data_IF_225693604595
#
_entry.id   IF_225693604595
#
_cell.length_a   1.000
_cell.length_b   1.000
_cell.length_c   1.000
_cell.angle_alpha   90.00
_cell.angle_beta   90.00
_cell.angle_gamma   90.00
#
_symmetry.space_group_name_H-M   'P 1'
#
loop_
_entity.id
_entity.type
_entity.pdbx_description
1 polymer ?
#
# COMPACT_ATOMS: atom_id res chain seq x y z
N UNK A 1 4.06 19.15 -19.70
CA UNK A 1 4.83 18.72 -18.51
C UNK A 1 5.12 19.70 -17.63
N UNK A 2 5.18 20.11 -16.73
CA UNK A 2 5.32 21.06 -15.58
C UNK A 2 6.29 19.88 -14.55
N UNK A 3 7.87 20.45 -14.75
CA UNK A 3 8.62 19.48 -13.71
C UNK A 3 7.87 19.67 -12.26
N UNK A 4 7.84 18.60 -11.56
CA UNK A 4 7.53 18.49 -10.33
C UNK A 4 8.79 19.29 -9.81
N UNK A 5 8.64 20.89 -8.47
CA UNK A 5 8.92 20.61 -8.21
C UNK A 5 10.13 20.33 -6.94
N UNK A 6 11.35 19.89 -7.13
CA UNK A 6 11.92 19.50 -5.61
C UNK A 6 11.42 19.90 -4.29
N UNK A 7 11.15 18.88 -3.40
CA UNK A 7 10.62 19.31 -2.05
C UNK A 7 12.10 19.64 -1.52
N UNK A 8 12.14 20.53 -0.11
CA UNK A 8 12.97 21.18 0.26
C UNK A 8 12.43 20.57 1.79
N UNK A 9 13.38 19.79 2.68
CA UNK A 9 13.49 19.32 3.62
C UNK A 9 14.62 20.10 4.94
N UNK A 10 14.44 20.60 5.68
CA UNK A 10 15.11 21.22 6.23
C UNK A 10 15.24 20.55 7.65
N UNK A 11 16.55 20.32 8.32
CA UNK A 11 17.09 20.20 9.72
C UNK A 11 17.36 20.69 10.25
N UNK A 12 16.50 21.50 11.48
CA UNK A 12 16.90 22.48 11.92
C UNK A 12 17.30 21.87 13.36
N UNK A 13 18.70 22.39 13.82
CA UNK A 13 19.51 21.76 15.55
C UNK A 13 20.36 22.61 15.96
N UNK A 14 20.83 22.05 16.88
CA UNK A 14 22.06 22.65 17.60
C UNK A 14 23.08 22.30 18.08
N UNK A 15 24.17 22.52 18.40
CA UNK A 15 25.46 21.57 18.39
C UNK A 15 25.52 21.13 19.78
N UNK A 16 26.06 19.92 20.03
CA UNK A 16 25.62 18.56 21.08
C UNK A 16 24.37 17.94 21.06
N UNK A 17 23.69 18.24 20.32
CA UNK A 17 22.37 17.13 20.23
C UNK A 17 22.20 15.66 19.56
N UNK A 18 22.58 14.60 20.71
CA UNK A 18 22.62 13.37 20.00
C UNK A 18 21.66 12.88 19.06
N UNK A 19 20.92 13.16 18.80
CA UNK A 19 19.47 12.72 18.40
C UNK A 19 19.81 13.39 16.51
N UNK A 20 20.12 14.61 16.65
CA UNK A 20 19.88 15.07 14.90
C UNK A 20 21.30 14.39 14.14
N UNK A 21 22.36 14.11 14.92
CA UNK A 21 23.24 13.26 14.20
C UNK A 21 22.50 11.74 13.95
N UNK A 22 22.19 11.09 14.73
CA UNK A 22 21.08 10.12 14.62
C UNK A 22 19.98 10.11 13.48
N UNK A 23 19.47 11.23 13.05
CA UNK A 23 18.61 11.92 12.77
C UNK A 23 18.81 11.80 10.74
N UNK A 24 19.95 12.00 10.59
CA UNK A 24 20.42 12.71 9.35
C UNK A 24 20.77 11.33 8.38
N UNK A 25 21.21 10.12 8.77
CA UNK A 25 21.20 8.99 7.89
C UNK A 25 19.73 8.25 7.91
N UNK A 26 18.97 8.67 8.21
CA UNK A 26 17.31 8.40 8.57
C UNK A 26 16.58 8.91 7.76
N UNK A 27 16.64 10.08 7.29
CA UNK A 27 16.17 11.01 6.84
C UNK A 27 16.68 10.87 5.67
N UNK A 28 18.40 10.78 5.01
CA UNK A 28 18.67 10.29 3.78
C UNK A 28 17.99 9.17 3.25
N UNK A 29 17.52 7.70 4.36
CA UNK A 29 17.11 7.17 3.71
C UNK A 29 15.74 7.06 3.46
N UNK A 30 14.56 8.01 4.44
CA UNK A 30 13.22 8.47 4.23
C UNK A 30 13.09 9.63 2.75
N UNK A 31 14.27 10.47 2.22
CA UNK A 31 14.09 10.84 1.00
C UNK A 31 14.25 9.88 0.16
N UNK A 32 15.31 9.07 -0.07
CA UNK A 32 15.46 7.92 -1.05
C UNK A 32 14.25 7.27 -1.39
N UNK A 33 13.55 7.04 -0.26
CA UNK A 33 11.87 6.04 -0.42
C UNK A 33 10.87 7.34 -1.28
N UNK A 34 11.38 8.03 -0.49
CA UNK A 34 10.27 9.44 -1.31
C UNK A 34 10.79 10.15 -2.80
N UNK A 35 11.02 8.99 -4.02
CA UNK A 35 11.52 9.26 -5.08
C UNK A 35 12.70 10.19 -5.17
N UNK A 36 13.44 10.51 -4.38
CA UNK A 36 14.26 11.04 -4.72
C UNK A 36 14.53 12.20 -4.89
N UNK A 37 13.68 12.71 -5.17
CA UNK A 37 13.55 14.19 -5.95
C UNK A 37 13.22 15.41 -4.83
N UNK A 38 13.42 15.31 -2.94
CA UNK A 38 13.59 16.01 -2.16
C UNK A 38 15.29 16.28 -1.66
N UNK A 39 15.47 17.54 -1.69
CA UNK A 39 16.78 17.93 -0.91
C UNK A 39 16.85 18.23 0.69
N UNK A 40 17.56 17.45 0.95
CA UNK A 40 18.24 17.84 2.69
C UNK A 40 18.56 19.01 2.56
N UNK A 41 18.53 19.84 3.97
CA UNK A 41 19.53 20.53 4.14
C UNK A 41 19.13 20.80 5.56
N UNK A 42 20.64 20.48 6.14
CA UNK A 42 20.95 20.73 7.39
C UNK A 42 21.08 22.64 7.78
N UNK A 43 20.37 23.03 8.90
CA UNK A 43 20.86 24.39 9.54
C UNK A 43 20.46 24.07 10.92
N UNK A 44 21.99 24.88 11.14
CA UNK A 44 22.35 25.01 12.68
C UNK A 44 21.56 26.12 13.62
N UNK A 45 20.99 26.28 14.59
CA UNK A 45 20.28 27.52 15.31
C UNK A 45 21.57 27.73 16.41
N UNK A 46 22.19 28.81 16.31
CA UNK A 46 23.44 29.43 17.49
C UNK A 46 22.54 29.72 18.08
N UNK A 47 21.76 30.42 18.51
CA UNK A 47 20.81 31.31 19.79
C UNK A 47 19.76 31.50 20.13
N UNK A 48 19.16 31.83 21.15
CA UNK A 48 17.77 31.93 21.52
C UNK A 48 17.22 32.86 20.83
N UNK A 49 17.83 34.10 20.43
CA UNK A 49 17.09 35.04 19.25
C UNK A 49 16.81 34.88 18.05
N UNK A 50 17.76 33.60 17.60
CA UNK A 50 17.85 33.37 15.93
C UNK A 50 16.67 31.61 16.52
N UNK A 51 16.60 31.32 17.36
CA UNK A 51 15.32 29.94 17.47
C UNK A 51 14.42 31.08 17.69
N UNK A 52 14.22 31.92 18.20
CA UNK A 52 12.66 32.51 17.76
C UNK A 52 12.59 33.00 17.07
N UNK A 53 13.49 33.52 15.84
CA UNK A 53 13.08 34.17 14.73
C UNK A 53 13.11 32.99 13.78
N UNK A 54 13.38 31.92 13.79
CA UNK A 54 13.11 30.84 13.10
C UNK A 54 12.66 30.05 13.65
N UNK A 55 11.38 30.33 14.39
CA UNK A 55 10.11 29.30 15.38
C UNK A 55 10.86 27.84 15.43
N UNK A 56 11.42 27.70 15.97
CA UNK A 56 12.46 26.75 16.55
C UNK A 56 12.10 26.11 17.90
N UNK A 57 11.60 25.24 17.69
CA UNK A 57 10.75 24.35 19.26
C UNK A 57 11.90 23.40 19.56
N UNK A 58 13.32 23.38 18.86
CA UNK A 58 13.87 22.18 19.72
C UNK A 58 14.84 21.61 18.86
N UNK A 59 15.77 20.93 18.90
CA UNK A 59 16.37 20.07 18.48
C UNK A 59 16.32 18.41 18.29
N UNK A 60 16.28 17.69 17.46
CA UNK A 60 16.25 18.14 15.88
C UNK A 60 14.70 18.54 15.67
N UNK A 61 14.59 19.84 14.75
CA UNK A 61 13.28 19.90 13.98
C UNK A 61 13.36 19.65 12.82
N UNK A 62 12.54 18.78 12.12
CA UNK A 62 11.89 18.46 11.09
C UNK A 62 10.92 19.60 10.12
N UNK A 63 11.25 20.25 8.79
CA UNK A 63 10.66 20.92 7.94
C UNK A 63 10.36 20.35 6.70
N UNK A 64 9.29 20.18 6.10
CA UNK A 64 8.63 20.23 4.65
C UNK A 64 8.26 21.18 3.86
N UNK A 65 9.22 21.85 2.79
CA UNK A 65 8.84 22.90 2.26
C UNK A 65 8.03 24.19 3.46
N UNK A 66 9.04 24.17 4.25
CA UNK A 66 9.18 25.15 5.59
C UNK A 66 8.19 24.80 6.60
N UNK A 67 7.00 23.94 6.28
CA UNK A 67 6.21 23.34 7.59
C UNK A 67 6.62 22.34 8.12
N UNK A 68 6.48 22.38 9.46
CA UNK A 68 6.71 21.79 10.43
C UNK A 68 5.98 20.22 10.15
N UNK A 69 7.21 19.09 10.49
CA UNK A 69 6.73 17.88 10.32
C UNK A 69 4.94 17.15 11.38
N UNK A 70 5.38 18.43 12.00
CA UNK A 70 3.91 17.27 13.32
C UNK A 70 3.40 19.06 13.30
N UNK A 71 1.69 18.27 12.78
CA UNK A 71 1.10 19.10 12.53
C UNK A 71 0.47 20.00 13.69
N UNK A 72 0.39 19.58 15.08
CA UNK A 72 0.43 20.58 16.07
C UNK A 72 0.95 21.32 16.64
N UNK A 73 2.52 21.71 15.55
CA UNK A 73 3.69 22.60 16.01
C UNK A 73 3.11 23.95 15.55
N UNK A 74 2.54 24.38 14.53
CA UNK A 74 1.70 25.32 14.75
C UNK A 74 1.14 26.19 15.69
N UNK A 75 0.58 25.55 16.56
CA UNK A 75 -0.27 25.92 17.90
C UNK A 75 0.94 26.21 19.35
N UNK A 76 2.14 26.16 19.02
CA UNK A 76 3.67 25.93 19.55
C UNK A 76 4.49 27.13 19.58
N UNK A 77 4.44 28.00 20.85
CA UNK A 77 5.11 29.25 20.55
C UNK A 77 6.46 28.65 21.59
N UNK A 78 6.85 27.59 22.13
CA UNK A 78 7.78 27.54 23.04
C UNK A 78 8.83 27.28 22.43
N UNK A 79 9.41 28.26 21.47
CA UNK A 79 10.70 28.10 20.55
C UNK A 79 11.93 28.29 21.48
N UNK A 80 13.24 27.90 21.47
CA UNK A 80 14.01 27.79 22.17
C UNK A 80 15.33 26.86 21.92
N UNK A 81 16.78 26.32 22.35
CA UNK A 81 17.37 26.10 22.11
C UNK A 81 17.35 25.04 23.33
N UNK A 82 16.88 24.18 23.07
CA UNK A 82 16.51 22.85 23.83
C UNK A 82 16.05 21.56 23.18
N UNK A 83 16.60 20.54 23.62
CA UNK A 83 15.89 18.89 22.88
C UNK A 83 14.20 18.92 22.61
N UNK A 84 14.08 18.67 21.32
CA UNK A 84 12.64 18.36 21.04
C UNK A 84 12.07 16.77 21.33
N UNK A 85 10.78 17.26 21.50
CA UNK A 85 10.53 15.25 22.09
C UNK A 85 8.96 15.72 21.19
N UNK A 86 8.95 14.64 20.19
CA UNK A 86 7.85 13.87 19.29
C UNK A 86 6.54 13.08 19.97
N UNK A 87 5.69 13.22 19.62
CA UNK A 87 4.55 12.28 20.23
C UNK A 87 5.36 11.17 19.32
N UNK A 88 5.08 9.45 20.14
CA UNK A 88 5.06 8.44 18.89
C UNK A 88 4.23 7.94 18.78
N UNK A 89 4.28 6.93 17.51
CA UNK A 89 2.62 5.92 17.52
C UNK A 89 1.66 5.31 18.66
N UNK A 90 3.22 5.19 19.65
CA UNK A 90 2.66 4.45 21.28
C UNK A 90 1.93 5.48 22.36
N UNK A 91 1.85 6.81 21.67
CA UNK A 91 1.75 7.79 22.87
C UNK A 91 3.03 8.04 23.42
N UNK A 92 3.86 7.30 23.46
CA UNK A 92 5.26 7.71 24.56
C UNK A 92 6.18 9.08 23.51
N UNK A 93 6.55 9.91 24.49
CA UNK A 93 7.32 10.75 24.11
C UNK A 93 9.23 10.12 23.80
N UNK A 94 9.41 10.60 22.51
CA UNK A 94 10.77 10.05 21.71
C UNK A 94 11.33 11.48 21.05
N UNK A 95 12.51 11.19 20.99
CA UNK A 95 13.39 12.44 20.91
C UNK A 95 13.88 12.50 19.37
N UNK A 96 13.33 11.86 18.50
CA UNK A 96 13.06 11.92 17.23
C UNK A 96 11.77 11.88 16.37
N UNK A 97 11.93 12.64 15.21
CA UNK A 97 10.24 12.62 14.57
C UNK A 97 9.84 11.27 14.47
N UNK A 98 8.85 10.57 14.75
CA UNK A 98 8.65 9.11 13.70
C UNK A 98 8.36 9.32 12.51
N UNK A 99 8.94 8.34 11.50
CA UNK A 99 8.81 8.36 9.58
C UNK A 99 7.83 8.49 9.31
N UNK A 100 6.23 8.20 10.22
CA UNK A 100 5.06 8.65 9.64
C UNK A 100 4.99 10.08 9.27
N UNK A 101 5.30 10.68 9.97
CA UNK A 101 5.27 12.44 10.19
C UNK A 101 6.14 13.02 9.11
N UNK A 102 7.44 12.04 8.57
CA UNK A 102 8.26 12.59 7.86
C UNK A 102 7.62 12.97 6.38
N UNK A 103 7.37 11.32 6.25
CA UNK A 103 6.91 10.93 5.10
C UNK A 103 5.22 11.54 4.84
N UNK A 104 4.32 11.59 5.67
CA UNK A 104 3.27 12.29 5.37
C UNK A 104 3.43 14.02 4.91
N UNK A 105 4.13 14.39 5.70
CA UNK A 105 4.93 15.54 5.17
C UNK A 105 5.38 15.70 3.70
N UNK A 106 6.24 14.88 3.47
CA UNK A 106 6.55 14.68 1.92
C UNK A 106 5.31 14.56 1.05
N UNK A 107 4.03 14.38 1.70
CA UNK A 107 3.27 13.89 0.61
C UNK A 107 3.07 12.10 0.46
N UNK A 108 4.21 11.34 0.50
CA UNK A 108 4.15 10.22 0.65
C UNK A 108 3.64 9.56 1.94
N UNK A 109 2.51 9.17 1.15
CA UNK A 109 0.98 8.33 1.59
C UNK A 109 2.70 7.60 2.56
N UNK A 110 1.38 6.74 3.59
CA UNK A 110 1.88 5.61 4.78
C UNK A 110 1.53 4.65 3.40
N UNK A 111 1.05 4.44 2.42
CA UNK A 111 1.02 3.05 1.68
C UNK A 111 1.80 3.48 0.70
N UNK A 112 1.87 4.33 0.47
CA UNK A 112 2.82 4.42 -0.89
C UNK A 112 4.80 4.39 -0.34
N UNK A 113 5.10 4.34 0.57
CA UNK A 113 6.05 4.23 1.42
C UNK A 113 6.83 3.00 1.51
N UNK A 114 5.45 1.92 1.50
CA UNK A 114 6.02 0.79 1.77
C UNK A 114 6.81 -0.36 0.79
N UNK A 115 7.02 -1.65 1.03
CA UNK A 115 7.20 -2.08 -0.39
C UNK A 115 6.12 -2.11 -1.42
N UNK A 116 4.85 -1.72 -1.09
CA UNK A 116 4.27 -2.06 -1.94
C UNK A 116 4.05 -0.22 -2.52
N UNK A 117 4.06 0.35 -3.53
CA UNK A 117 3.86 1.41 -4.12
C UNK A 117 2.67 1.92 -3.91
N UNK A 118 1.48 0.79 -3.73
CA UNK A 118 -0.08 1.33 -3.54
C UNK A 118 -0.32 2.07 -4.80
N UNK A 119 0.19 2.17 -5.52
CA UNK A 119 -0.33 2.65 -7.07
C UNK A 119 -1.57 1.83 -7.45
N UNK A 120 -2.45 2.64 -8.31
CA UNK A 120 -4.28 1.65 -8.43
C UNK A 120 -3.24 1.03 -9.55
N UNK A 121 -3.85 -0.38 -9.42
CA UNK A 121 -3.66 -1.43 -10.90
C UNK A 121 -4.05 -0.61 -12.36
N UNK A 122 -4.94 0.51 -12.11
CA UNK A 122 -5.65 0.88 -13.72
C UNK A 122 -4.55 1.60 -14.43
N UNK A 123 -3.13 1.83 -13.30
CA UNK A 123 -1.90 2.44 -14.04
C UNK A 123 -0.97 1.11 -14.65
N UNK A 124 -1.32 0.39 -14.47
CA UNK A 124 -0.48 -0.71 -14.91
C UNK A 124 -1.30 -0.63 -16.57
N UNK A 125 -2.17 -0.88 -17.18
CA UNK A 125 -2.95 -0.67 -18.09
C UNK A 125 -2.54 0.97 -19.18
N UNK A 126 -2.14 1.57 -18.28
CA UNK A 126 -1.79 3.06 -19.04
C UNK A 126 -1.02 2.73 -19.99
N UNK A 127 -1.67 3.19 -21.46
CA UNK A 127 -1.44 3.25 -22.78
C UNK A 127 -1.96 1.80 -23.61
N UNK A 128 -1.91 1.07 -22.56
CA UNK A 128 -3.16 -0.19 -23.50
C UNK A 128 -4.51 0.17 -24.49
N UNK A 129 -4.44 -0.23 -25.56
CA UNK A 129 -5.83 -0.33 -26.28
C UNK A 129 -7.13 -0.42 -25.52
N UNK A 130 -7.90 0.81 -25.52
CA UNK A 130 -9.41 0.43 -25.38
C UNK A 130 -10.54 -0.89 -24.76
N UNK A 131 -10.08 -1.47 -26.21
CA UNK A 131 -10.62 -2.86 -25.98
C UNK A 131 -10.30 -3.69 -25.30
N UNK A 132 -8.58 -3.93 -25.13
CA UNK A 132 -8.05 -4.85 -24.24
C UNK A 132 -8.27 -4.31 -22.64
N UNK A 133 -8.53 -3.05 -22.28
CA UNK A 133 -9.36 -2.12 -20.76
C UNK A 133 -10.41 -2.93 -20.89
N UNK A 134 -11.24 -2.92 -21.88
CA UNK A 134 -12.76 -3.55 -21.80
C UNK A 134 -12.70 -5.12 -21.57
N UNK A 135 -11.89 -5.63 -22.34
CA UNK A 135 -11.51 -6.83 -22.51
C UNK A 135 -11.19 -7.51 -20.79
N UNK A 136 -10.21 -7.08 -19.99
CA UNK A 136 -10.06 -7.08 -18.51
C UNK A 136 -10.96 -6.60 -17.62
N UNK A 137 -11.56 -5.80 -17.92
CA UNK A 137 -13.07 -5.21 -16.85
C UNK A 137 -13.87 -6.30 -17.00
N UNK A 138 -14.48 -6.84 -18.46
CA UNK A 138 -15.24 -8.09 -18.40
C UNK A 138 -15.19 -9.46 -17.90
N UNK A 139 -13.52 -9.91 -17.63
CA UNK A 139 -12.88 -10.67 -16.72
C UNK A 139 -13.46 -10.55 -15.00
N UNK A 140 -12.92 -9.28 -14.66
CA UNK A 140 -13.24 -8.66 -13.54
C UNK A 140 -14.70 -9.07 -13.22
N UNK A 141 -15.29 -8.71 -13.66
CA UNK A 141 -16.62 -8.73 -14.08
C UNK A 141 -17.82 -9.95 -13.76
N UNK A 142 -16.71 -11.06 -14.59
CA UNK A 142 -16.98 -12.44 -14.38
C UNK A 142 -16.89 -13.04 -13.05
N UNK A 143 -15.38 -12.69 -12.19
CA UNK A 143 -15.14 -13.09 -11.05
C UNK A 143 -16.08 -12.86 -9.82
N UNK A 144 -17.00 -11.57 -10.26
CA UNK A 144 -17.86 -11.20 -9.16
C UNK A 144 -19.10 -11.92 -9.33
N UNK A 145 -19.39 -11.32 -10.55
CA UNK A 145 -20.83 -12.62 -11.09
C UNK A 145 -21.37 -13.72 -11.64
N UNK A 146 -20.14 -14.65 -11.69
CA UNK A 146 -20.17 -16.01 -12.31
C UNK A 146 -19.15 -16.90 -11.41
N UNK A 147 -17.77 -17.10 -12.06
CA UNK A 147 -16.68 -17.41 -12.18
C UNK A 147 -15.74 -17.48 -12.52
N UNK A 148 -14.11 -17.97 -12.64
CA UNK A 148 -13.29 -17.88 -13.63
C UNK A 148 -13.52 -18.08 -14.70
N UNK A 149 -13.32 -17.05 -16.02
CA UNK A 149 -13.88 -17.42 -17.21
C UNK A 149 -13.10 -18.05 -17.88
N UNK A 150 -13.62 -18.84 -19.14
CA UNK A 150 -12.48 -19.58 -19.75
C UNK A 150 -11.97 -18.91 -20.84
N UNK A 151 -10.83 -19.19 -21.82
CA UNK A 151 -10.24 -19.08 -22.65
C UNK A 151 -11.51 -18.75 -23.98
N UNK A 152 -12.49 -20.05 -23.29
CA UNK A 152 -13.69 -19.70 -24.86
C UNK A 152 -14.59 -18.31 -24.36
N UNK A 153 -14.52 -18.28 -23.55
CA UNK A 153 -15.27 -16.42 -22.78
C UNK A 153 -14.58 -15.52 -23.45
N UNK A 154 -13.22 -15.68 -23.15
CA UNK A 154 -12.50 -14.56 -23.56
C UNK A 154 -12.26 -14.55 -25.03
N UNK A 155 -12.21 -15.67 -25.59
CA UNK A 155 -12.80 -15.72 -27.45
C UNK A 155 -13.78 -15.10 -27.87
N UNK A 156 -14.73 -15.42 -26.98
CA UNK A 156 -16.14 -14.29 -27.30
C UNK A 156 -16.26 -13.29 -27.53
N UNK A 157 -15.96 -12.76 -26.20
CA UNK A 157 -15.19 -11.48 -25.97
C UNK A 157 -14.13 -10.74 -27.14
N UNK A 158 -13.42 -11.41 -26.89
CA UNK A 158 -12.47 -10.40 -27.94
C UNK A 158 -13.05 -10.27 -29.35
N UNK A 159 -13.76 -11.54 -29.91
CA UNK A 159 -14.55 -11.13 -31.23
C UNK A 159 -15.41 -10.54 -30.62
N UNK A 160 -16.42 -10.06 -30.11
CA UNK A 160 -17.28 -8.84 -30.03
C UNK A 160 -16.47 -7.78 -29.70
N UNK A 161 -15.16 -7.47 -29.24
CA UNK A 161 -14.57 -6.16 -29.05
C UNK A 161 -13.42 -6.04 -30.73
N UNK A 162 -13.58 -6.93 -31.59
CA UNK A 162 -12.79 -6.51 -32.81
C UNK A 162 -11.36 -7.15 -32.51
N UNK A 163 -10.57 -7.66 -31.47
CA UNK A 163 -9.25 -7.84 -31.01
C UNK A 163 -9.10 -9.41 -31.49
N UNK A 164 -7.91 -9.45 -31.55
CA UNK A 164 -7.57 -10.64 -31.51
C UNK A 164 -6.91 -10.92 -29.82
N UNK A 165 -7.19 -12.53 -29.58
CA UNK A 165 -7.24 -12.83 -28.32
C UNK A 165 -6.14 -12.99 -27.84
N UNK A 166 -5.20 -13.55 -28.85
CA UNK A 166 -4.04 -13.72 -27.86
C UNK A 166 -2.65 -12.98 -28.07
N UNK A 167 -3.39 -11.48 -29.02
CA UNK A 167 -2.37 -10.28 -28.71
C UNK A 167 -2.69 -9.57 -27.63
N UNK A 168 -4.41 -9.48 -27.14
CA UNK A 168 -4.65 -9.01 -26.15
C UNK A 168 -4.16 -9.79 -24.77
N UNK A 169 -3.84 -11.28 -24.95
CA UNK A 169 -3.33 -11.43 -23.61
C UNK A 169 -2.08 -11.23 -23.86
N UNK A 170 -1.15 -11.49 -24.54
CA UNK A 170 0.01 -11.03 -24.36
C UNK A 170 0.23 -9.73 -23.78
N UNK A 171 0.19 -8.44 -23.68
CA UNK A 171 -0.41 -7.75 -23.66
C UNK A 171 -0.39 -7.57 -22.15
N UNK A 172 -1.92 -8.09 -21.82
CA UNK A 172 -1.96 -8.03 -20.54
C UNK A 172 -1.60 -9.12 -19.40
N UNK A 173 -0.94 -9.96 -20.12
CA UNK A 173 0.15 -10.52 -19.20
C UNK A 173 1.51 -9.92 -18.81
N UNK A 174 1.78 -9.02 -20.16
CA UNK A 174 3.21 -8.16 -19.86
C UNK A 174 3.34 -6.92 -19.26
N UNK A 175 1.91 -6.74 -18.82
CA UNK A 175 1.54 -5.80 -18.20
C UNK A 175 1.53 -6.32 -16.51
N UNK A 176 1.45 -7.86 -16.42
CA UNK A 176 1.24 -8.29 -15.32
C UNK A 176 -0.30 -8.03 -14.35
N UNK A 177 -1.37 -8.26 -15.15
CA UNK A 177 -2.57 -7.98 -14.93
C UNK A 177 -3.48 -8.94 -14.99
N UNK A 178 -3.00 -10.01 -16.07
CA UNK A 178 -3.86 -11.01 -16.10
C UNK A 178 -2.94 -12.27 -16.62
N UNK A 179 -3.50 -13.59 -16.46
CA UNK A 179 -3.35 -14.61 -16.30
C UNK A 179 -3.57 -16.13 -16.92
N UNK A 180 -3.10 -16.46 -17.91
CA UNK A 180 -4.39 -18.15 -18.45
C UNK A 180 -3.81 -19.02 -17.65
N UNK A 181 -4.21 -20.23 -16.65
CA UNK A 181 -3.24 -21.49 -16.29
C UNK A 181 -3.53 -22.35 -18.19
N UNK A 182 -1.99 -22.81 -18.06
CA UNK A 182 -1.79 -23.33 -19.25
C UNK A 182 -2.76 -25.12 -19.41
N UNK A 183 -3.07 -25.18 -18.80
CA UNK A 183 -3.74 -27.04 -18.23
C UNK A 183 -5.51 -27.04 -18.27
N UNK A 184 -5.65 -26.05 -17.58
CA UNK A 184 -7.09 -25.73 -17.38
C UNK A 184 -7.55 -24.91 -18.23
N UNK A 185 -7.34 -24.11 -19.45
CA UNK A 185 -7.30 -23.06 -19.96
C UNK A 185 -8.76 -22.18 -19.17
N UNK A 186 -8.54 -21.57 -18.27
CA UNK A 186 -9.43 -20.90 -17.61
C UNK A 186 -8.35 -19.35 -16.98
N UNK A 187 -8.79 -18.69 -16.56
CA UNK A 187 -7.97 -17.71 -16.10
C UNK A 187 -7.54 -17.87 -14.74
N UNK A 188 -6.38 -18.51 -14.80
CA UNK A 188 -5.69 -18.55 -13.39
C UNK A 188 -5.34 -17.19 -12.53
N UNK A 189 -5.36 -16.15 -12.89
CA UNK A 189 -5.04 -14.78 -12.64
C UNK A 189 -5.65 -13.58 -13.24
N UNK A 190 -6.24 -12.60 -12.12
CA UNK A 190 -7.38 -11.38 -12.64
C UNK A 190 -7.11 -10.36 -11.59
N UNK A 191 -6.21 -9.99 -10.79
CA UNK A 191 -5.57 -9.08 -9.63
C UNK A 191 -6.95 -8.23 -9.79
N UNK A 192 -7.80 -8.60 -8.00
CA UNK A 192 -7.48 -8.75 -7.11
C UNK A 192 -8.05 -10.78 -6.93
N UNK A 193 -8.39 -11.22 -8.31
CA UNK A 193 -9.11 -12.50 -7.92
C UNK A 193 -7.69 -13.58 -8.31
N UNK A 194 -7.78 -14.99 -7.60
CA UNK A 194 -7.64 -16.14 -8.22
C UNK A 194 -8.69 -16.90 -8.45
N UNK A 195 -8.51 -17.49 -10.08
CA UNK A 195 -9.38 -18.65 -10.15
C UNK A 195 -8.89 -19.65 -9.98
N UNK A 196 -7.73 -20.02 -8.72
CA UNK A 196 -7.41 -21.41 -8.34
C UNK A 196 -8.13 -20.91 -6.36
N UNK A 197 -8.44 -21.93 -5.87
CA UNK A 197 -8.41 -21.98 -4.96
C UNK A 197 -7.74 -21.26 -3.59
N UNK A 198 -7.50 -20.27 -3.09
CA UNK A 198 -6.06 -19.75 -2.22
C UNK A 198 -6.55 -20.18 -0.77
N UNK A 199 -5.57 -19.47 0.46
CA UNK A 199 -5.98 -19.44 1.63
C UNK A 199 -6.94 -17.66 2.10
N UNK A 200 -7.12 -17.46 0.92
CA UNK A 200 -7.98 -15.91 1.09
C UNK A 200 -9.31 -16.12 0.44
N UNK A 201 -10.34 -16.36 1.33
CA UNK A 201 -11.68 -16.58 0.65
C UNK A 201 -12.42 -15.60 0.65
N UNK A 202 -13.54 -14.95 0.04
CA UNK A 202 -14.00 -13.54 0.21
C UNK A 202 -14.93 -14.34 -0.65
N UNK A 203 -16.41 -14.10 0.64
CA UNK A 203 -17.84 -14.18 0.46
C UNK A 203 -18.26 -12.59 -0.18
N UNK A 204 -18.86 -12.42 -0.71
CA UNK A 204 -19.49 -11.40 -1.88
C UNK A 204 -20.99 -11.09 -0.54
N UNK A 205 -21.29 -10.20 -0.32
CA UNK A 205 -22.36 -10.49 1.05
C UNK A 205 -24.02 -10.17 0.92
N UNK A 206 -23.87 -9.45 -0.19
CA UNK A 206 -25.13 -9.70 -1.11
C UNK A 206 -25.61 -10.95 -2.51
N UNK A 207 -24.86 -11.55 -2.07
CA UNK A 207 -24.86 -12.65 -3.17
C UNK A 207 -24.80 -13.73 -2.57
N UNK A 208 -23.94 -13.86 -1.31
CA UNK A 208 -23.38 -15.11 -0.58
C UNK A 208 -22.16 -15.85 -1.59
N UNK A 209 -22.16 -15.18 -2.95
CA UNK A 209 -21.38 -15.80 -3.58
C UNK A 209 -19.41 -15.80 -3.01
N UNK A 210 -18.62 -16.91 -2.92
CA UNK A 210 -17.64 -16.80 -2.62
C UNK A 210 -16.56 -16.91 -3.70
N UNK A 211 -15.41 -15.96 -3.65
CA UNK A 211 -14.60 -15.73 -4.82
C UNK A 211 -13.02 -15.92 -3.88
N UNK A 212 -12.13 -16.50 -4.77
CA UNK A 212 -10.72 -16.85 -4.35
C UNK A 212 -9.59 -15.20 -4.56
N UNK A 213 -9.07 -14.67 -3.60
CA UNK A 213 -8.06 -13.65 -3.90
C UNK A 213 -6.70 -14.24 -3.61
N UNK A 214 -5.68 -13.07 -4.57
CA UNK A 214 -4.32 -13.70 -5.08
C UNK A 214 -3.39 -13.85 -3.42
N UNK A 215 -3.66 -12.46 -2.78
CA UNK A 215 -3.13 -11.87 -1.08
C UNK A 215 -4.26 -11.47 -0.31
N UNK A 216 -3.31 -11.35 0.91
CA UNK A 216 -4.70 -10.62 2.02
C UNK A 216 -4.50 -8.94 1.42
N UNK A 217 -3.84 -8.34 0.91
CA UNK A 217 -4.47 -6.53 0.40
C UNK A 217 -5.45 -6.69 -0.58
N UNK A 218 -5.04 -8.01 -1.83
CA UNK A 218 -6.33 -8.18 -3.01
C UNK A 218 -7.86 -8.54 -2.42
N UNK A 219 -7.62 -9.60 -1.16
CA UNK A 219 -9.12 -9.94 -0.50
C UNK A 219 -9.91 -8.59 0.05
N UNK A 220 -8.63 -7.88 0.54
CA UNK A 220 -9.45 -6.44 1.45
C UNK A 220 -9.98 -5.03 0.26
N UNK A 221 -9.06 -5.35 -0.82
CA UNK A 221 -9.56 -4.72 -2.53
C UNK A 221 -10.97 -4.62 -2.78
N UNK A 222 -11.56 -6.08 -2.93
CA UNK A 222 -12.36 -6.60 -3.84
C UNK A 222 -14.04 -6.00 -2.88
N UNK A 223 -14.20 -5.51 -2.11
CA UNK A 223 -14.72 -5.06 -1.64
C UNK A 223 -15.04 -3.96 -2.50
N UNK A 224 -14.11 -2.91 -2.59
CA UNK A 224 -14.11 -1.41 -3.02
C UNK A 224 -13.97 -1.36 -4.43
N UNK A 225 -13.66 -2.43 -5.49
CA UNK A 225 -13.43 -2.50 -6.37
C UNK A 225 -14.89 -2.81 -7.07
N UNK A 226 -15.50 -4.27 -6.45
CA UNK A 226 -16.87 -4.79 -6.47
C UNK A 226 -17.95 -3.36 -6.18
N UNK A 227 -17.94 -2.64 -5.01
CA UNK A 227 -18.81 -1.31 -4.53
C UNK A 227 -19.75 -2.77 -3.71
N UNK A 228 -19.09 -3.71 -2.92
CA UNK A 228 -19.91 -4.77 -2.38
C UNK A 228 -19.25 -4.90 -0.75
N UNK A 229 -19.92 -5.02 0.02
CA UNK A 229 -20.10 -5.63 1.06
C UNK A 229 -19.38 -7.25 1.57
N UNK A 230 -18.38 -7.03 1.78
CA UNK A 230 -17.73 -8.51 1.57
C UNK A 230 -17.22 -9.03 3.31
N UNK A 231 -16.86 -10.36 3.18
CA UNK A 231 -16.42 -11.07 4.50
C UNK A 231 -15.36 -12.09 4.23
N UNK A 232 -14.30 -11.31 4.67
CA UNK A 232 -12.86 -12.25 4.08
C UNK A 232 -12.57 -13.18 4.97
N UNK A 233 -12.50 -14.63 4.73
CA UNK A 233 -11.95 -15.61 5.70
C UNK A 233 -10.47 -16.10 5.67
N UNK A 234 -9.89 -16.08 5.88
CA UNK A 234 -7.84 -16.28 5.93
C UNK A 234 -7.97 -17.22 7.01
N UNK A 235 -6.38 -17.61 6.73
CA UNK A 235 -5.63 -18.12 8.30
C UNK A 235 -4.07 -18.11 8.40
N UNK A 236 -4.19 -17.42 9.63
CA UNK A 236 -2.50 -17.73 9.40
C UNK A 236 -1.82 -18.48 9.07
N UNK A 237 -0.86 -18.37 8.30
CA UNK A 237 -0.03 -19.32 7.55
C UNK A 237 1.24 -20.17 8.79
N UNK A 238 1.17 -19.81 9.85
CA UNK A 238 2.23 -20.29 10.86
C UNK A 238 1.40 -20.99 12.00
N UNK A 239 0.18 -20.57 12.23
CA UNK A 239 -0.38 -21.36 13.19
C UNK A 239 -1.73 -22.05 12.73
N UNK A 240 -2.66 -22.01 11.39
CA UNK A 240 -3.40 -22.34 10.77
C UNK A 240 -4.53 -21.27 11.38
N UNK A 241 -4.67 -20.42 12.58
CA UNK A 241 -5.36 -19.43 13.11
C UNK A 241 -6.30 -18.88 12.11
N UNK A 242 -7.69 -19.19 12.51
CA UNK A 242 -8.82 -18.58 11.39
C UNK A 242 -8.63 -17.07 11.44
N UNK A 243 -8.60 -16.01 10.21
CA UNK A 243 -9.18 -14.37 10.42
C UNK A 243 -10.18 -14.24 9.69
N UNK A 244 -11.01 -13.14 10.25
CA UNK A 244 -12.14 -13.06 9.68
C UNK A 244 -12.06 -11.71 9.37
N UNK A 245 -12.33 -11.06 8.22
CA UNK A 245 -12.39 -9.28 8.67
C UNK A 245 -13.49 -8.73 7.34
N UNK A 246 -14.72 -8.18 7.92
CA UNK A 246 -15.77 -7.51 7.22
C UNK A 246 -15.43 -6.50 6.75
N UNK A 247 -15.60 -5.71 5.63
CA UNK A 247 -15.22 -4.83 4.93
C UNK A 247 -16.71 -4.52 3.98
N UNK A 248 -16.87 -3.32 4.32
CA UNK A 248 -18.49 -2.14 3.70
C UNK A 248 -17.33 -1.30 3.12
N UNK A 249 -17.22 -1.11 1.69
CA UNK A 249 -17.01 0.29 1.13
C UNK A 249 -17.83 1.12 1.95
N UNK A 250 -18.54 1.38 2.19
CA UNK A 250 -19.69 2.50 3.00
C UNK A 250 -19.80 2.55 4.36
N UNK A 251 -19.25 1.53 4.73
CA UNK A 251 -19.66 1.77 6.65
C UNK A 251 -18.28 0.96 7.36
N UNK A 252 -18.58 0.36 8.59
CA UNK A 252 -17.61 0.24 9.62
C UNK A 252 -17.20 -1.34 8.70
N UNK A 253 -15.61 -1.06 9.10
CA UNK A 253 -14.77 -2.31 9.03
C UNK A 253 -14.68 -3.26 10.64
N UNK A 254 -14.86 -4.27 10.44
CA UNK A 254 -14.45 -5.45 11.62
C UNK A 254 -13.86 -6.37 11.33
N UNK A 255 -12.88 -7.10 12.39
CA UNK A 255 -11.67 -7.85 12.25
C UNK A 255 -12.24 -8.78 13.35
N UNK A 256 -11.51 -10.12 13.40
CA UNK A 256 -11.14 -10.98 14.29
C UNK A 256 -10.38 -12.24 14.12
N UNK A 257 -9.18 -12.08 14.75
CA UNK A 257 -8.68 -11.51 15.96
C UNK A 257 -8.49 -10.44 15.78
N UNK A 258 -8.68 -9.27 17.20
CA UNK A 258 -8.90 -7.77 16.98
C UNK A 258 -7.49 -7.59 16.99
N UNK A 259 -6.21 -8.86 17.10
CA UNK A 259 -4.76 -8.27 16.78
C UNK A 259 -4.16 -8.33 15.87
N UNK A 260 -5.41 -8.99 14.82
CA UNK A 260 -4.81 -9.57 13.42
C UNK A 260 -4.31 -7.84 12.94
N UNK A 261 -3.29 -8.62 12.11
CA UNK A 261 -2.24 -7.54 10.85
C UNK A 261 -2.36 -8.32 9.80
N UNK A 262 -1.75 -7.36 8.69
CA UNK A 262 -1.21 -7.92 7.56
C UNK A 262 0.81 -7.66 7.67
N UNK A 263 0.61 -9.05 7.18
CA UNK A 263 2.17 -9.36 6.57
C UNK A 263 2.50 -8.89 5.04
N UNK A 264 3.39 -7.67 4.64
CA UNK A 264 3.23 -7.28 3.27
C UNK A 264 4.77 -7.48 3.08
N UNK A 265 5.30 -8.34 2.01
CA UNK A 265 6.41 -8.52 1.91
C UNK A 265 6.97 -9.22 0.49
N UNK A 266 7.76 -8.71 -0.04
CA UNK A 266 8.21 -9.59 -1.60
C UNK A 266 9.44 -10.38 -1.40
N UNK A 267 9.94 -11.42 -2.26
CA UNK A 267 10.81 -12.39 -2.53
C UNK A 267 11.21 -12.28 -4.15
N UNK A 268 12.32 -10.86 -4.19
CA UNK A 268 12.77 -10.60 -5.48
C UNK A 268 11.67 -10.06 -6.73
N UNK A 269 12.63 -10.35 -7.65
CA UNK A 269 11.26 -9.54 -9.13
C UNK A 269 10.52 -10.54 -10.04
N UNK A 270 9.79 -9.96 -10.71
CA UNK A 270 8.62 -11.18 -11.78
C UNK A 270 7.36 -10.69 -11.39
N UNK A 271 6.72 -11.62 -12.08
CA UNK A 271 5.23 -11.22 -11.98
C UNK A 271 4.74 -11.11 -10.60
N UNK A 272 3.62 -10.55 -10.03
CA UNK A 272 3.06 -10.44 -8.64
C UNK A 272 2.50 -12.14 -8.22
N UNK A 273 2.03 -12.47 -8.87
CA UNK A 273 1.70 -13.67 -8.47
C UNK A 273 2.44 -14.61 -7.96
N UNK A 274 4.32 -14.64 -8.39
CA UNK A 274 5.17 -15.48 -7.24
C UNK A 274 5.97 -14.53 -6.54
N UNK A 275 6.23 -12.88 -6.71
CA UNK A 275 7.15 -12.30 -6.26
C UNK A 275 6.56 -11.39 -4.93
N UNK A 276 5.22 -11.10 -5.34
CA UNK A 276 4.98 -10.23 -3.76
C UNK A 276 3.63 -11.27 -3.24
N UNK A 277 2.49 -11.72 -4.20
CA UNK A 277 1.05 -12.32 -3.61
C UNK A 277 1.42 -13.43 -2.39
N UNK A 278 2.43 -14.52 -2.92
CA UNK A 278 2.31 -15.41 -1.87
C UNK A 278 3.12 -14.92 -0.52
N UNK A 279 3.31 -14.12 -0.46
CA UNK A 279 4.18 -13.33 0.91
C UNK A 279 3.88 -12.34 1.67
N UNK A 280 2.29 -11.85 0.99
CA UNK A 280 1.36 -11.13 1.41
C UNK A 280 0.20 -11.94 2.26
N UNK A 281 0.28 -11.31 3.51
CA UNK A 281 -0.76 -12.69 4.07
C UNK A 281 -1.29 -12.16 5.21
N UNK A 282 -1.88 -12.43 6.18
CA UNK A 282 -2.73 -11.81 7.04
C UNK A 282 -1.99 -12.86 8.69
N UNK A 283 -1.30 -12.03 9.83
CA UNK A 283 -1.07 -12.61 10.92
C UNK A 283 -2.03 -12.24 11.63
N UNK A 284 -2.23 -13.62 13.28
CA UNK A 284 -3.33 -13.31 13.54
C UNK A 284 -2.36 -12.29 15.25
N UNK A 285 -1.45 -11.85 14.77
CA UNK A 285 -0.76 -11.16 15.76
C UNK A 285 0.35 -10.40 15.62
N UNK A 286 0.58 -9.42 15.85
CA UNK A 286 2.36 -8.64 15.62
C UNK A 286 3.11 -9.66 15.84
N UNK A 287 3.19 -10.28 16.78
CA UNK A 287 4.44 -11.34 17.26
C UNK A 287 4.11 -12.05 15.91
N UNK A 288 3.56 -12.51 15.46
CA UNK A 288 3.46 -13.83 14.09
C UNK A 288 3.58 -12.97 12.77
N UNK A 289 3.41 -11.89 12.65
CA UNK A 289 4.26 -11.31 11.52
C UNK A 289 5.33 -10.98 11.67
N UNK A 290 5.93 -10.79 12.44
CA UNK A 290 7.58 -10.21 13.03
C UNK A 290 8.29 -11.59 12.77
N UNK A 291 7.93 -12.91 13.37
CA UNK A 291 8.18 -14.40 12.48
C UNK A 291 7.95 -15.02 11.51
N UNK A 292 6.87 -14.15 10.23
CA UNK A 292 7.22 -14.60 9.23
C UNK A 292 8.42 -13.72 8.40
N UNK A 293 7.98 -12.28 8.97
CA UNK A 293 9.13 -11.44 8.13
C UNK A 293 10.59 -12.14 8.84
N UNK A 294 10.74 -12.86 9.43
CA UNK A 294 12.32 -13.33 9.75
C UNK A 294 12.49 -14.56 8.90
N UNK A 295 11.66 -14.82 7.95
CA UNK A 295 11.71 -15.91 7.37
C UNK A 295 12.55 -15.59 5.80
N UNK A 296 13.57 -16.31 5.27
CA UNK A 296 14.85 -16.07 4.43
C UNK A 296 14.09 -15.82 3.11
N UNK A 297 12.31 -15.74 2.92
CA UNK A 297 11.66 -16.11 1.85
C UNK A 297 10.90 -14.34 1.65
N UNK A 298 11.10 -14.08 2.98
CA UNK A 298 10.65 -12.17 2.86
C UNK A 298 11.98 -11.52 3.25
N UNK A 299 12.34 -11.04 1.55
CA UNK A 299 13.87 -10.31 1.19
C UNK A 299 13.41 -9.20 1.82
N UNK A 300 12.23 -8.25 1.82
CA UNK A 300 11.81 -7.17 2.36
C UNK A 300 10.26 -7.44 3.06
N UNK A 301 10.18 -6.70 4.02
CA UNK A 301 9.06 -7.13 4.40
C UNK A 301 8.44 -5.82 5.81
N UNK A 302 7.35 -5.55 5.14
CA UNK A 302 6.59 -5.18 6.97
C UNK A 302 4.97 -5.37 7.24
N UNK A 303 4.82 -4.69 8.53
CA UNK A 303 3.77 -5.44 9.61
C UNK A 303 2.49 -4.14 9.17
N UNK A 304 1.36 -4.01 8.10
CA UNK A 304 0.63 -3.16 7.95
C UNK A 304 -0.79 -3.69 9.47
N UNK A 305 -1.14 -2.73 9.91
CA UNK A 305 -2.67 -2.61 10.78
C UNK A 305 -3.66 -3.24 9.71
N UNK A 306 -4.55 -3.85 10.16
CA UNK A 306 -5.49 -4.13 9.52
C UNK A 306 -6.31 -2.87 8.72
N UNK A 307 -6.71 -1.84 9.17
CA UNK A 307 -7.23 -0.45 8.51
C UNK A 307 -6.24 -0.22 7.07
N UNK A 308 -4.81 -0.20 7.76
CA UNK A 308 -3.65 0.46 6.55
C UNK A 308 -4.05 -0.73 5.63
N UNK A 309 -4.14 -1.73 5.73
CA UNK A 309 -4.21 -2.76 4.63
C UNK A 309 -5.41 -2.61 3.82
N UNK A 310 -6.75 -2.28 4.12
CA UNK A 310 -7.91 -1.84 3.94
C UNK A 310 -7.33 -0.76 2.78
N UNK A 311 -7.22 0.21 3.54
CA UNK A 311 -6.77 1.29 3.01
C UNK A 311 -5.66 1.14 1.43
N UNK A 312 -5.05 0.68 1.57
CA UNK A 312 -3.96 -0.10 0.40
C UNK A 312 -5.11 -0.70 -0.66
N UNK A 313 -5.90 -2.13 -0.24
CA UNK A 313 -6.49 -2.49 -0.88
C UNK A 313 -7.40 -1.11 -1.98
N UNK A 314 -8.61 -0.75 -1.09
CA UNK A 314 -8.92 0.43 -1.92
C UNK A 314 -8.31 0.92 -2.80
N UNK A 315 -7.14 1.45 -2.64
CA UNK A 315 -6.09 2.29 -3.51
C UNK A 315 -5.74 1.98 -4.46
N UNK A 316 -5.67 0.17 -4.62
CA UNK A 316 -4.52 -0.19 -5.33
C UNK A 316 -6.08 -0.99 -6.70
N UNK A 317 -7.44 -0.87 -6.15
CA UNK A 317 -8.30 -2.07 -6.72
C UNK A 317 -9.62 -0.76 -6.81
N UNK A 318 -9.95 0.17 -6.15
CA UNK A 318 -11.27 0.48 -6.07
C UNK A 318 -11.48 1.21 -7.18
N UNK A 319 -11.06 1.70 -8.21
CA UNK A 319 -11.09 2.08 -9.37
C UNK A 319 -11.48 1.55 -10.64
N UNK A 320 -10.88 0.41 -10.38
CA UNK A 320 -10.69 -1.02 -11.27
C UNK A 320 -12.14 -1.01 -12.45
N UNK A 321 -13.06 -1.30 -11.71
CA UNK A 321 -14.66 -1.45 -12.30
C UNK A 321 -15.37 -0.13 -12.63
N UNK A 322 -15.27 1.00 -11.86
CA UNK A 322 -15.89 2.26 -11.64
C UNK A 322 -14.81 3.35 -13.03
N UNK A 323 -15.89 3.71 -13.72
CA UNK A 323 -15.47 4.72 -14.79
C UNK A 323 -14.85 5.63 -13.66
N UNK A 324 -13.79 6.60 -13.19
CA UNK A 324 -13.72 7.69 -12.87
C UNK A 324 -15.07 8.65 -12.93
N UNK A 325 -14.42 10.10 -12.11
CA UNK A 325 -16.15 10.99 -12.61
C UNK A 325 -15.55 11.56 -13.67
N UNK A 326 -16.58 11.38 -14.95
CA UNK A 326 -16.62 12.32 -16.54
C UNK A 326 -16.10 13.79 -16.50
#
# INVERSE_FOLDING_TARGET
MTAARARRVELLYFDGCPNHEALVPRLRALLDRADGTAVLELRRVESEEEARRARFLGSPTVRVDGRDVEPDAVARDDYGLKCRLYRGTDGRSVGLPPDELVLAALGVDRLGSGIFSGRPLKERLDGSPAPYRELHRRVLRAFVATEAPTRDDLRAWAAALGIELDEALAELQQRDVLWLDAQSDRVAVAYPFSGEPTQHRVELRDSGREVFAMCAVDALGIAFMANKATTVRSRDPMTGHGIEVRVDPAGVQEWEPRAAVVVAAVSGGGPSASGCCPHVNFASSRERAEALLARPSAAQGETLAIEDAIELGKRIFGTLLHDGPR
#
